data_IF_523042002065
#
_entry.id   IF_523042002065
#
_cell.length_a   1.000
_cell.length_b   1.000
_cell.length_c   1.000
_cell.angle_alpha   90.00
_cell.angle_beta   90.00
_cell.angle_gamma   90.00
#
_symmetry.space_group_name_H-M   'P 1'
#
loop_
_entity.id
_entity.type
_entity.pdbx_description
1 polymer ?
#
# COMPACT_ATOMS: atom_id res chain seq x y z
N UNK A 1 -20.58 -11.89 1.39
CA UNK A 1 -19.45 -10.86 2.11
C UNK A 1 -19.39 -10.75 3.25
N UNK A 2 -17.74 -11.46 3.31
CA UNK A 2 -17.43 -11.44 4.88
C UNK A 2 -16.43 -10.46 5.58
N UNK A 3 -16.07 -10.24 6.64
CA UNK A 3 -15.26 -9.19 6.54
C UNK A 3 -13.19 -9.49 5.90
N UNK A 4 -12.59 -8.84 5.64
CA UNK A 4 -11.59 -9.32 4.47
C UNK A 4 -11.61 -9.65 3.10
N UNK A 5 -13.22 -9.63 2.76
CA UNK A 5 -13.34 -9.87 1.47
C UNK A 5 -12.54 -8.66 0.89
N UNK A 6 -11.86 -8.39 -0.02
CA UNK A 6 -11.50 -7.66 -1.00
C UNK A 6 -12.19 -7.53 -2.51
N UNK A 7 -13.09 -5.89 -2.58
CA UNK A 7 -14.48 -5.92 -3.17
C UNK A 7 -14.03 -4.32 -4.49
N UNK A 8 -14.37 -4.82 -5.77
CA UNK A 8 -14.65 -3.18 -6.59
C UNK A 8 -16.15 -2.54 -6.70
N UNK A 9 -16.36 -1.46 -6.65
CA UNK A 9 -17.55 -0.86 -6.79
C UNK A 9 -17.96 -0.93 -8.24
N UNK A 10 -18.91 -1.26 -9.28
CA UNK A 10 -18.89 -1.54 -10.34
C UNK A 10 -19.45 0.20 -10.73
N UNK A 11 -20.58 0.66 -9.88
CA UNK A 11 -20.59 1.59 -10.44
C UNK A 11 -19.50 3.20 -10.13
N UNK A 12 -18.59 2.93 -9.16
CA UNK A 12 -17.70 3.80 -8.85
C UNK A 12 -16.68 3.44 -8.30
N UNK A 13 -15.83 2.84 -10.18
CA UNK A 13 -14.23 2.39 -10.25
C UNK A 13 -13.90 3.49 -9.86
N UNK A 14 -14.35 4.29 -9.85
CA UNK A 14 -12.83 5.33 -9.47
C UNK A 14 -12.59 5.47 -7.81
N UNK A 15 -13.59 4.63 -7.31
CA UNK A 15 -12.85 4.17 -5.68
C UNK A 15 -12.17 3.43 -5.10
N UNK A 16 -11.35 2.80 -6.26
CA UNK A 16 -10.69 1.60 -6.15
C UNK A 16 -10.54 0.65 -6.18
N UNK A 17 -9.95 -0.29 -5.77
CA UNK A 17 -9.99 -1.61 -4.59
C UNK A 17 -10.31 -1.30 -3.08
N UNK A 18 -11.75 -1.60 -2.41
CA UNK A 18 -12.02 -1.80 -1.00
C UNK A 18 -11.73 -3.18 -0.12
N UNK A 19 -11.62 -2.81 1.12
CA UNK A 19 -11.64 -4.45 1.69
C UNK A 19 -12.83 -3.83 2.78
N UNK A 20 -13.36 -5.41 3.57
CA UNK A 20 -14.51 -5.08 4.20
C UNK A 20 -13.94 -5.46 5.47
N UNK A 21 -14.35 -4.36 5.94
CA UNK A 21 -14.32 -4.05 7.79
C UNK A 21 -15.14 -4.83 8.45
N UNK A 22 -16.57 -4.39 7.88
CA UNK A 22 -17.69 -4.91 8.98
C UNK A 22 -18.40 -5.87 7.44
N UNK A 23 -19.16 -7.06 7.91
CA UNK A 23 -20.36 -7.65 7.32
C UNK A 23 -21.27 -7.71 8.51
N UNK A 24 -22.80 -7.11 8.63
CA UNK A 24 -23.80 -7.28 8.79
C UNK A 24 -24.96 -8.03 8.09
N UNK A 25 -25.69 -8.27 8.70
CA UNK A 25 -27.11 -8.75 7.74
C UNK A 25 -27.85 -7.69 7.02
N UNK A 26 -27.71 -6.21 6.88
CA UNK A 26 -28.05 -5.85 6.54
C UNK A 26 -27.04 -4.53 5.57
N UNK A 27 -26.00 -4.04 6.11
CA UNK A 27 -25.24 -3.32 5.51
C UNK A 27 -23.83 -4.23 5.42
N UNK A 28 -22.80 -3.71 4.68
CA UNK A 28 -21.47 -4.06 4.34
C UNK A 28 -20.40 -2.44 4.90
N UNK A 29 -19.65 -2.52 5.56
CA UNK A 29 -18.37 -1.58 5.81
C UNK A 29 -17.40 -1.82 5.16
N UNK A 30 -17.05 -1.03 3.91
CA UNK A 30 -15.58 -0.97 3.12
C UNK A 30 -14.75 0.26 3.23
N UNK A 31 -13.67 -0.23 3.11
CA UNK A 31 -12.56 1.16 3.30
C UNK A 31 -12.20 0.73 1.60
N UNK A 32 -12.52 1.89 0.68
CA UNK A 32 -11.84 2.00 -0.40
C UNK A 32 -10.40 2.83 -0.77
N UNK A 33 -9.82 2.26 -1.37
CA UNK A 33 -8.49 3.17 -1.59
C UNK A 33 -8.83 4.80 -1.78
N UNK A 34 -9.62 4.67 -2.96
CA UNK A 34 -9.54 6.41 -2.68
C UNK A 34 -10.70 6.96 -2.69
N UNK A 35 -11.97 5.95 -2.39
CA UNK A 35 -13.23 6.38 -1.73
C UNK A 35 -13.57 6.39 0.09
N UNK A 36 -12.60 6.00 0.19
CA UNK A 36 -12.74 6.37 1.69
C UNK A 36 -14.02 5.23 2.18
N UNK A 37 -14.11 5.58 3.78
CA UNK A 37 -15.13 4.71 4.36
C UNK A 37 -16.38 4.56 4.01
N UNK A 38 -17.14 3.63 3.13
CA UNK A 38 -18.66 3.80 2.76
C UNK A 38 -18.91 2.62 3.67
N UNK A 39 -20.31 2.53 3.98
CA UNK A 39 -21.53 1.79 4.48
C UNK A 39 -22.20 1.56 3.27
N UNK A 40 -22.15 0.34 2.86
CA UNK A 40 -23.32 -0.15 1.52
C UNK A 40 -24.23 -1.02 2.12
N UNK A 41 -25.45 -1.06 1.56
CA UNK A 41 -26.81 -2.13 1.98
C UNK A 41 -26.15 -4.00 1.31
N UNK A 42 -26.31 -4.47 1.91
CA UNK A 42 -26.43 -5.70 1.13
C UNK A 42 -27.30 -5.78 0.45
N UNK A 43 -26.97 -6.16 -0.87
CA UNK A 43 -27.56 -6.53 -2.21
C UNK A 43 -27.35 -5.63 -3.18
N UNK A 44 -26.23 -4.65 -2.35
CA UNK A 44 -25.55 -3.77 -3.98
C UNK A 44 -24.76 -4.27 -4.47
N UNK A 45 -24.50 -3.89 -5.81
CA UNK A 45 -23.52 -4.84 -6.76
C UNK A 45 -22.33 -4.58 -6.02
N UNK A 46 -21.35 -5.66 -5.68
CA UNK A 46 -19.98 -5.49 -5.51
C UNK A 46 -18.94 -6.55 -5.90
N UNK A 47 -18.21 -6.66 -7.16
CA UNK A 47 -17.82 -7.30 -6.93
C UNK A 47 -16.36 -7.97 -6.29
N UNK A 48 -15.81 -9.09 -6.05
CA UNK A 48 -15.28 -9.58 -5.17
C UNK A 48 -13.92 -9.60 -6.62
N UNK A 49 -13.24 -8.58 -5.90
CA UNK A 49 -11.35 -9.07 -6.57
C UNK A 49 -10.66 -10.23 -5.73
N UNK A 50 -9.74 -10.38 -6.50
CA UNK A 50 -8.98 -11.76 -5.54
C UNK A 50 -7.56 -11.21 -5.19
N UNK A 51 -7.98 -11.45 -3.71
CA UNK A 51 -6.98 -11.26 -2.78
C UNK A 51 -5.51 -11.61 -3.30
N UNK A 52 -4.25 -10.56 -3.19
CA UNK A 52 -2.91 -10.97 -3.45
C UNK A 52 -1.96 -11.24 -2.24
N UNK A 53 -2.10 -12.77 -1.64
CA UNK A 53 -1.36 -12.71 -0.45
C UNK A 53 -1.49 -11.86 0.45
N UNK A 54 -0.36 -11.42 1.18
CA UNK A 54 -0.03 -10.33 1.89
C UNK A 54 -1.18 -9.81 2.38
N UNK A 55 -2.16 -9.49 1.42
CA UNK A 55 -3.21 -7.90 2.02
C UNK A 55 -4.20 -9.11 2.65
N UNK A 56 -4.40 -10.10 2.77
CA UNK A 56 -5.08 -10.90 3.86
C UNK A 56 -5.09 -10.54 5.21
N UNK A 57 -3.74 -10.88 5.38
CA UNK A 57 -3.24 -10.28 6.96
C UNK A 57 -3.01 -9.14 7.30
N UNK A 58 -2.77 -8.14 6.24
CA UNK A 58 -2.59 -6.99 6.34
C UNK A 58 -4.02 -6.43 6.73
N UNK A 59 -4.84 -6.43 6.14
CA UNK A 59 -6.11 -6.41 6.47
C UNK A 59 -7.27 -6.89 7.71
N UNK A 60 -6.94 -8.08 8.22
CA UNK A 60 -7.24 -8.19 9.51
C UNK A 60 -6.53 -7.46 10.30
N UNK A 61 -5.52 -7.19 10.09
CA UNK A 61 -4.93 -6.35 11.32
C UNK A 61 -5.39 -4.57 10.91
N UNK A 62 -5.91 -4.11 9.68
CA UNK A 62 -6.41 -2.90 9.67
C UNK A 62 -7.68 -2.93 10.84
N UNK A 63 -8.05 -4.19 9.93
CA UNK A 63 -9.70 -4.23 11.00
C UNK A 63 -9.54 -4.98 12.08
N UNK A 64 -8.82 -4.84 12.96
CA UNK A 64 -8.68 -4.98 14.00
C UNK A 64 -8.63 -3.59 14.85
N UNK A 65 -8.03 -3.13 14.46
CA UNK A 65 -7.79 -1.12 14.67
C UNK A 65 -9.10 -0.65 15.14
N UNK A 66 -9.52 -0.02 15.80
CA UNK A 66 -10.61 0.48 16.55
C UNK A 66 -11.13 1.86 15.37
N UNK A 67 -12.73 1.59 14.76
CA UNK A 67 -12.77 2.67 13.95
C UNK A 67 -12.65 4.12 14.03
N UNK A 68 -12.51 4.43 15.65
CA UNK A 68 -12.36 5.82 15.62
C UNK A 68 -11.23 6.51 15.12
N UNK A 69 -10.05 5.45 14.64
CA UNK A 69 -8.64 5.84 14.62
C UNK A 69 -8.44 6.48 12.81
N UNK A 70 -10.07 5.88 12.32
CA UNK A 70 -9.58 6.16 11.10
C UNK A 70 -10.21 7.23 10.15
N UNK A 71 -10.70 7.90 11.16
CA UNK A 71 -11.69 9.40 10.95
C UNK A 71 -10.25 10.61 10.10
N UNK A 72 -9.15 10.31 11.37
CA UNK A 72 -8.12 11.09 10.77
C UNK A 72 -6.72 10.02 10.25
N UNK A 73 -7.35 9.35 9.29
CA UNK A 73 -6.23 8.71 8.76
C UNK A 73 -6.26 9.39 7.09
N UNK A 74 -4.82 9.30 7.35
CA UNK A 74 -4.51 9.80 5.75
C UNK A 74 -3.15 9.46 5.30
N UNK A 75 -2.72 8.97 5.81
CA UNK A 75 -1.09 8.26 5.45
C UNK A 75 -1.06 7.23 4.16
N UNK A 76 -0.52 7.33 3.69
CA UNK A 76 -0.03 6.00 2.30
C UNK A 76 1.04 5.38 2.34
N UNK A 77 1.23 4.23 2.00
CA UNK A 77 2.32 3.43 1.74
C UNK A 77 2.31 3.43 0.12
N UNK A 78 4.15 3.83 -0.14
CA UNK A 78 4.12 3.89 -1.27
C UNK A 78 5.03 3.15 -1.81
N UNK A 79 5.41 3.10 -3.01
CA UNK A 79 6.61 2.35 -3.76
C UNK A 79 6.91 3.09 -5.22
N UNK A 80 8.36 3.30 -4.90
CA UNK A 80 8.82 3.55 -5.80
C UNK A 80 9.80 2.99 -6.65
N UNK A 81 10.04 2.70 -8.25
CA UNK A 81 10.60 1.68 -8.87
C UNK A 81 11.67 2.08 -8.98
N UNK A 82 12.67 1.59 -8.81
CA UNK A 82 14.86 2.07 -8.68
C UNK A 82 15.34 1.68 -10.03
N UNK A 83 16.07 2.32 -10.45
CA UNK A 83 16.91 1.98 -12.08
C UNK A 83 17.73 0.93 -10.94
N UNK A 84 17.97 0.11 -12.16
CA UNK A 84 18.84 -0.92 -11.70
C UNK A 84 20.23 -0.79 -11.48
N UNK A 85 20.93 0.18 -11.55
CA UNK A 85 22.06 0.76 -11.39
C UNK A 85 22.29 0.75 -9.93
N UNK A 86 21.13 1.07 -8.83
CA UNK A 86 21.14 1.05 -7.54
C UNK A 86 21.89 -0.57 -7.10
N UNK A 87 22.13 -1.75 -7.86
CA UNK A 87 22.55 -2.65 -6.97
C UNK A 87 23.74 -2.53 -7.30
N UNK A 88 24.47 -1.35 -7.70
CA UNK A 88 26.18 -1.33 -7.56
C UNK A 88 26.51 -0.90 -6.32
N UNK A 89 25.67 -0.27 -5.47
CA UNK A 89 25.48 -0.02 -4.37
C UNK A 89 25.54 -1.13 -2.95
N UNK A 90 26.81 -0.84 -2.52
CA UNK A 90 26.96 -2.67 -1.57
C UNK A 90 25.67 -2.61 -0.33
N UNK A 91 25.48 -1.24 -0.09
CA UNK A 91 24.14 -1.79 1.05
C UNK A 91 22.73 -1.89 0.50
N UNK A 92 22.58 -1.37 -0.62
CA UNK A 92 21.57 -2.14 -0.90
C UNK A 92 21.46 -3.43 -1.64
N UNK A 93 22.67 -4.13 -1.72
CA UNK A 93 22.57 -5.42 -2.15
C UNK A 93 23.05 -6.20 -0.48
N UNK A 94 23.32 -5.62 0.95
CA UNK A 94 23.36 -6.22 1.66
C UNK A 94 22.47 -6.47 2.68
N UNK A 95 21.12 -5.79 1.87
CA UNK A 95 19.61 -5.66 2.10
C UNK A 95 18.93 -6.56 1.60
N UNK A 96 19.21 -6.89 0.50
CA UNK A 96 18.65 -7.86 -0.60
C UNK A 96 19.43 -8.89 -1.22
N UNK A 97 19.71 -10.36 0.17
CA UNK A 97 20.74 -11.21 -0.30
C UNK A 97 19.70 -11.77 -1.26
N UNK A 98 18.84 -12.20 -1.48
CA UNK A 98 18.04 -12.54 -2.83
C UNK A 98 18.09 -12.40 -3.72
N UNK A 99 18.63 -11.06 -4.16
CA UNK A 99 18.98 -10.52 -5.34
C UNK A 99 17.32 -9.63 -5.97
N UNK A 100 17.59 -8.94 -7.10
CA UNK A 100 16.72 -8.34 -7.44
C UNK A 100 16.06 -8.80 -8.32
N UNK A 101 15.13 -9.86 -9.22
CA UNK A 101 15.20 -10.20 -10.07
C UNK A 101 14.04 -9.51 -10.98
N UNK A 102 12.71 -9.84 -9.70
CA UNK A 102 11.48 -8.97 -10.79
C UNK A 102 11.80 -7.14 -10.88
N UNK A 103 13.43 -6.71 -10.48
CA UNK A 103 13.38 -5.20 -10.19
C UNK A 103 13.59 -4.71 -8.69
N UNK A 104 13.57 -3.50 -8.78
CA UNK A 104 14.51 -2.34 -7.14
C UNK A 104 13.58 -1.88 -7.15
N UNK A 105 12.65 -1.51 -6.07
CA UNK A 105 11.99 -0.51 -5.68
C UNK A 105 12.26 0.04 -4.30
N UNK A 106 12.11 1.14 -4.10
CA UNK A 106 11.98 1.61 -2.94
C UNK A 106 10.38 1.52 -2.28
N UNK A 107 10.27 1.58 -0.63
CA UNK A 107 8.81 1.52 0.04
C UNK A 107 9.01 2.22 1.30
N UNK A 108 8.07 3.26 1.03
CA UNK A 108 7.85 3.94 2.33
C UNK A 108 6.73 4.66 2.29
N UNK A 109 6.61 5.09 4.03
CA UNK A 109 4.65 5.71 4.13
C UNK A 109 5.20 7.00 3.72
N UNK A 110 3.90 7.86 4.06
CA UNK A 110 3.79 9.37 3.98
C UNK A 110 2.54 9.89 4.28
N UNK A 111 1.93 11.33 4.86
CA UNK A 111 1.08 12.04 4.71
C UNK A 111 0.78 12.39 3.61
N UNK A 112 1.75 13.04 2.91
CA UNK A 112 0.85 13.45 1.60
C UNK A 112 0.59 12.64 0.40
N UNK A 113 -0.03 13.38 -0.11
CA UNK A 113 0.04 12.46 -1.81
C UNK A 113 1.36 11.70 -2.32
N UNK A 114 0.95 10.75 -2.90
CA UNK A 114 2.21 9.75 -3.45
C UNK A 114 3.08 10.53 -4.36
N UNK A 115 2.69 11.45 -5.11
CA UNK A 115 3.02 12.21 -5.86
C UNK A 115 4.22 13.33 -5.62
N UNK A 116 3.87 14.28 -4.29
CA UNK A 116 4.29 14.87 -3.51
C UNK A 116 5.58 14.18 -3.21
N UNK A 117 5.11 13.38 -2.55
CA UNK A 117 6.41 12.77 -1.72
C UNK A 117 7.23 12.05 -2.93
N UNK A 118 7.05 11.95 -3.54
CA UNK A 118 7.76 11.54 -4.90
C UNK A 118 8.32 12.81 -5.66
N UNK A 119 8.02 13.82 -5.57
CA UNK A 119 8.59 15.05 -6.09
C UNK A 119 9.46 15.65 -4.93
N UNK A 120 9.19 15.82 -3.92
CA UNK A 120 9.87 16.15 -3.00
C UNK A 120 11.24 15.64 -2.49
N UNK A 121 11.42 13.55 -3.17
CA UNK A 121 12.58 12.67 -2.86
C UNK A 121 13.39 13.41 -4.26
N UNK A 122 12.85 13.79 -5.65
CA UNK A 122 13.40 14.09 -6.69
C UNK A 122 14.47 15.03 -6.38
N UNK A 123 13.45 16.45 -5.56
CA UNK A 123 14.47 17.54 -5.02
C UNK A 123 15.39 17.69 -4.20
N UNK A 124 15.40 16.41 -3.73
CA UNK A 124 16.22 16.00 -2.29
C UNK A 124 15.79 16.69 -1.29
N UNK A 125 14.35 17.17 -1.18
CA UNK A 125 13.99 17.71 -0.05
C UNK A 125 13.54 16.45 1.14
N UNK A 126 14.10 16.18 2.20
CA UNK A 126 13.82 14.82 2.73
C UNK A 126 14.14 13.70 2.34
N UNK A 127 14.82 13.61 1.09
CA UNK A 127 14.93 12.49 0.22
C UNK A 127 15.39 11.36 0.46
N UNK A 128 14.40 10.00 0.51
CA UNK A 128 15.29 8.57 0.99
C UNK A 128 16.92 8.78 -0.47
N UNK A 129 17.80 8.38 0.26
CA UNK A 129 19.32 8.28 -0.11
C UNK A 129 19.05 7.60 -1.69
N UNK A 130 18.42 6.78 -1.96
CA UNK A 130 18.63 6.03 -3.13
C UNK A 130 17.30 6.19 -4.18
N UNK A 131 16.30 7.19 -3.81
CA UNK A 131 15.08 7.58 -4.50
C UNK A 131 15.93 8.96 -5.36
N UNK A 132 16.51 9.65 -4.59
CA UNK A 132 16.93 10.81 -5.29
C UNK A 132 18.26 10.36 -6.32
N UNK A 133 18.71 9.82 -6.30
CA UNK A 133 19.59 9.27 -7.35
C UNK A 133 19.19 8.01 -8.31
N UNK A 134 17.88 7.28 -8.02
CA UNK A 134 17.79 6.18 -9.07
C UNK A 134 16.24 5.76 -9.11
N UNK A 135 15.56 6.64 -8.64
CA UNK A 135 14.01 7.24 -8.86
C UNK A 135 13.32 6.85 -9.84
N UNK A 136 12.69 6.30 -10.31
CA UNK A 136 11.75 5.97 -12.04
C UNK A 136 10.69 6.65 -12.00
N UNK A 137 9.94 6.08 -11.28
CA UNK A 137 8.38 6.48 -10.97
C UNK A 137 7.69 5.79 -9.88
N UNK A 138 6.66 5.97 -9.68
CA UNK A 138 5.32 5.49 -8.61
C UNK A 138 5.51 4.19 -9.29
N UNK A 139 5.30 3.09 -8.26
CA UNK A 139 4.27 2.01 -9.14
C UNK A 139 2.92 1.44 -7.96
N UNK A 140 1.95 2.35 -8.30
CA UNK A 140 0.59 2.38 -7.76
C UNK A 140 -0.26 1.11 -7.77
N UNK A 141 0.57 0.66 -8.45
CA UNK A 141 0.39 -1.23 -8.61
C UNK A 141 0.39 -2.23 -7.55
N UNK A 142 2.14 -2.00 -7.40
CA UNK A 142 2.14 -3.10 -5.97
C UNK A 142 1.20 -2.70 -4.23
N UNK A 143 0.79 -1.15 -4.85
CA UNK A 143 0.40 -0.50 -2.78
C UNK A 143 -0.77 0.11 -3.17
N UNK A 144 -1.51 -0.64 -3.89
CA UNK A 144 -3.58 -0.39 -4.38
C UNK A 144 -3.95 -0.75 -2.98
N UNK A 145 -4.38 0.07 -2.14
CA UNK A 145 -5.41 -0.36 -0.81
C UNK A 145 -4.89 -0.06 0.05
N UNK A 146 -3.55 0.51 0.22
CA UNK A 146 -2.52 0.90 0.91
C UNK A 146 -2.52 2.56 1.53
N UNK A 147 -3.52 2.99 1.51
CA UNK A 147 -3.53 4.77 1.65
C UNK A 147 -4.62 5.00 2.71
N UNK A 148 -5.04 6.14 3.07
CA UNK A 148 -5.85 6.83 3.80
C UNK A 148 -5.51 5.92 5.36
N UNK A 149 -4.59 5.32 5.64
CA UNK A 149 -4.27 5.00 6.77
C UNK A 149 -4.01 5.45 8.18
N UNK A 150 -4.13 4.89 9.39
CA UNK A 150 -3.34 5.29 10.56
C UNK A 150 -2.18 5.16 10.51
N UNK A 151 -1.79 6.54 11.47
CA UNK A 151 -0.14 6.75 11.01
C UNK A 151 0.48 5.26 11.79
N UNK A 152 0.12 4.51 12.79
CA UNK A 152 0.13 3.76 13.40
C UNK A 152 0.26 1.94 12.53
N UNK A 153 -0.76 2.23 11.14
CA UNK A 153 -1.02 1.16 10.57
C UNK A 153 -0.06 1.19 9.40
N UNK A 154 0.22 2.50 9.01
CA UNK A 154 1.46 2.66 7.76
C UNK A 154 2.78 2.24 8.32
N UNK A 155 2.88 2.71 9.60
CA UNK A 155 4.33 2.23 10.43
C UNK A 155 4.44 0.95 10.29
N UNK A 156 3.18 0.18 10.99
CA UNK A 156 3.70 -1.45 10.67
C UNK A 156 3.34 -2.38 9.55
N UNK A 157 2.78 -1.75 8.23
CA UNK A 157 2.51 -1.72 6.89
C UNK A 157 3.76 -1.99 6.53
N UNK A 158 4.80 -0.85 6.19
CA UNK A 158 5.61 -0.47 5.70
C UNK A 158 7.09 -1.73 5.68
N UNK A 159 7.38 -2.04 6.34
CA UNK A 159 8.24 -3.26 6.61
C UNK A 159 7.73 -4.29 6.55
N UNK A 160 6.52 -4.84 6.76
CA UNK A 160 5.87 -5.92 6.12
C UNK A 160 5.68 -6.48 4.68
N UNK A 161 5.00 -5.09 3.77
CA UNK A 161 5.08 -4.66 2.47
C UNK A 161 6.52 -5.34 2.07
N UNK A 162 7.76 -4.82 2.65
CA UNK A 162 8.63 -4.57 1.76
C UNK A 162 9.16 -6.03 1.78
N UNK A 163 9.19 -6.04 3.63
CA UNK A 163 9.32 -8.37 3.58
C UNK A 163 8.88 -9.23 1.92
N UNK A 164 7.44 -8.87 1.97
CA UNK A 164 6.72 -9.68 1.01
C UNK A 164 7.26 -9.51 -0.15
N UNK A 165 7.06 -8.11 -0.94
CA UNK A 165 8.18 -7.62 -2.14
C UNK A 165 9.43 -8.19 -2.07
N UNK A 166 10.19 -8.46 -1.23
CA UNK A 166 11.67 -9.24 -1.46
C UNK A 166 11.38 -11.05 -1.58
N UNK A 167 10.25 -11.60 -0.62
CA UNK A 167 10.34 -12.64 -1.43
C UNK A 167 9.02 -12.79 -2.95
N UNK A 168 8.88 -11.83 -3.38
CA UNK A 168 8.08 -11.97 -4.96
C UNK A 168 9.43 -11.85 -6.09
N UNK A 169 10.81 -11.66 -5.07
CA UNK A 169 11.72 -11.61 -6.14
C UNK A 169 12.54 -10.16 -6.73
N UNK A 170 11.56 -8.99 -6.10
CA UNK A 170 12.16 -7.69 -6.06
C UNK A 170 13.14 -7.03 -4.98
N UNK A 171 14.03 -6.42 -4.74
CA UNK A 171 15.27 -5.69 -4.25
C UNK A 171 14.71 -4.50 -3.68
N UNK A 172 14.65 -4.21 -2.26
CA UNK A 172 13.83 -3.61 -1.46
C UNK A 172 14.99 -2.45 -0.78
N UNK A 173 14.20 -1.36 -0.85
CA UNK A 173 15.14 -0.59 0.19
C UNK A 173 13.92 0.26 1.06
N UNK A 174 13.71 0.39 2.00
CA UNK A 174 12.91 1.17 2.99
C UNK A 174 14.11 1.66 3.93
N UNK A 175 13.29 2.75 4.63
CA UNK A 175 13.72 3.50 5.84
C UNK A 175 14.12 2.82 7.20
#
# INVERSE_FOLDING_TARGET
>A
MRRGDIVRHPEYPQWGRGYVVRATKRTVTIFFHWGGKRRIPVGEALEKSRAVGVETELFDLCASIAPQSWSRAHHSIYAIELDRAVLKAKAFRARNPGGAASGCLYVGMTGLREEQRFDRHRTGTQSGRFVEKHGVRLRIDLVEGFSRLPFSVAAWMEPKLAAWLRAQGFGVWQN
#
